data_IF_643200238514
#
_entry.id   IF_643200238514
#
_cell.length_a   1.000
_cell.length_b   1.000
_cell.length_c   1.000
_cell.angle_alpha   90.00
_cell.angle_beta   90.00
_cell.angle_gamma   90.00
#
_symmetry.space_group_name_H-M   'P 1'
#
loop_
_entity.id
_entity.type
_entity.pdbx_description
1 polymer ?
#
# COMPACT_ATOMS: atom_id res chain seq x y z
N UNK A 1 25.70 17.99 -6.77
CA UNK A 1 25.06 16.72 -6.55
C UNK A 1 23.63 17.07 -7.01
N UNK A 2 23.67 15.75 -8.04
CA UNK A 2 21.82 15.62 -8.47
C UNK A 2 21.71 14.53 -6.98
N UNK A 3 20.76 15.31 -6.41
CA UNK A 3 20.38 14.23 -5.35
C UNK A 3 18.77 13.51 -6.01
N UNK A 4 19.46 11.96 -7.03
CA UNK A 4 18.67 10.84 -6.99
C UNK A 4 17.64 10.93 -6.35
N UNK A 5 16.26 11.20 -6.58
CA UNK A 5 14.97 11.18 -5.65
C UNK A 5 14.83 9.87 -5.66
N UNK A 6 14.95 9.31 -4.32
CA UNK A 6 14.17 7.51 -3.79
C UNK A 6 13.98 7.22 -5.12
N UNK A 7 13.47 5.75 -5.02
CA UNK A 7 12.44 5.53 -6.39
C UNK A 7 11.24 5.60 -5.21
N UNK A 8 9.77 5.71 -6.02
CA UNK A 8 8.62 5.69 -5.77
C UNK A 8 7.60 4.55 -6.26
N UNK A 9 6.97 4.26 -5.72
CA UNK A 9 5.74 3.15 -7.01
C UNK A 9 4.76 3.12 -6.03
N UNK A 10 4.27 3.06 -7.07
CA UNK A 10 2.46 2.94 -6.69
C UNK A 10 1.86 1.38 -6.70
N UNK A 11 1.28 0.99 -5.98
CA UNK A 11 1.14 -0.12 -4.99
C UNK A 11 -0.03 -1.05 -6.94
N UNK A 12 -0.72 -0.13 -7.16
CA UNK A 12 -1.32 -0.27 -8.19
C UNK A 12 -0.25 -1.30 -9.26
N UNK A 13 0.58 -0.48 -9.67
CA UNK A 13 1.93 -1.22 -10.55
C UNK A 13 3.06 -2.51 -10.05
N UNK A 14 2.63 -2.47 -8.75
CA UNK A 14 3.68 -3.80 -8.30
C UNK A 14 2.82 -5.00 -8.36
N UNK A 15 1.49 -4.79 -7.92
CA UNK A 15 0.02 -6.17 -8.50
C UNK A 15 0.43 -6.13 -9.66
N UNK A 16 0.61 -7.55 -10.15
CA UNK A 16 1.15 -8.25 -11.17
C UNK A 16 2.53 -8.41 -11.60
N UNK A 17 3.07 -8.14 -10.57
CA UNK A 17 4.85 -7.70 -11.07
C UNK A 17 5.38 -9.19 -10.72
N UNK A 18 6.31 -9.59 -11.78
CA UNK A 18 6.95 -11.12 -11.05
C UNK A 18 7.93 -10.83 -10.12
N UNK A 19 8.18 -12.05 -9.65
CA UNK A 19 9.19 -12.00 -8.02
C UNK A 19 10.40 -13.02 -8.80
N UNK A 20 11.63 -12.50 -8.84
CA UNK A 20 12.58 -13.63 -9.22
C UNK A 20 13.67 -13.53 -8.27
N UNK A 21 14.24 -14.60 -8.41
CA UNK A 21 14.78 -15.42 -7.13
C UNK A 21 16.66 -14.66 -7.58
N UNK A 22 17.65 -15.38 -7.08
CA UNK A 22 18.96 -14.57 -7.15
C UNK A 22 19.38 -15.29 -8.54
N UNK A 23 19.11 -16.58 -9.09
CA UNK A 23 19.39 -17.07 -10.39
C UNK A 23 18.48 -16.43 -11.87
N UNK A 24 17.71 -15.57 -11.15
CA UNK A 24 16.39 -15.31 -12.02
C UNK A 24 15.71 -15.90 -12.59
N UNK A 25 15.09 -16.66 -11.86
CA UNK A 25 13.81 -17.96 -12.23
C UNK A 25 12.50 -16.64 -11.52
N UNK A 26 11.60 -16.65 -12.57
CA UNK A 26 10.10 -16.25 -12.01
C UNK A 26 9.44 -17.68 -11.18
N UNK A 27 9.50 -16.93 -9.60
CA UNK A 27 9.02 -17.68 -8.83
C UNK A 27 8.15 -17.59 -8.12
N UNK A 28 7.03 -16.26 -8.16
CA UNK A 28 6.13 -15.53 -7.82
C UNK A 28 5.46 -14.41 -8.53
N UNK A 29 4.52 -14.35 -8.10
CA UNK A 29 3.73 -12.91 -8.49
C UNK A 29 3.17 -11.83 -7.43
N UNK A 30 3.31 -10.82 -7.82
CA UNK A 30 3.18 -9.83 -6.79
C UNK A 30 1.35 -9.61 -6.50
N UNK A 31 0.75 -10.09 -5.18
CA UNK A 31 -0.91 -9.63 -5.56
C UNK A 31 -1.29 -8.48 -4.72
N UNK A 32 -0.31 -8.36 -3.26
CA UNK A 32 -1.14 -7.28 -2.83
C UNK A 32 0.45 -6.90 -1.83
N UNK A 33 0.19 -5.70 -1.12
CA UNK A 33 1.69 -5.13 -0.76
C UNK A 33 0.45 -4.96 0.84
N UNK A 34 1.56 -5.46 1.60
CA UNK A 34 0.98 -5.78 3.49
C UNK A 34 1.04 -4.17 4.09
N UNK A 35 1.14 -3.59 4.84
CA UNK A 35 1.53 -2.58 5.44
C UNK A 35 1.26 -2.54 6.95
N UNK A 36 2.10 -1.93 7.91
CA UNK A 36 1.28 -1.70 9.53
C UNK A 36 1.61 -0.43 9.66
N UNK A 37 0.32 0.28 9.86
CA UNK A 37 0.32 1.52 10.34
C UNK A 37 1.12 1.79 11.86
N UNK A 38 1.95 3.24 11.89
CA UNK A 38 2.83 3.34 12.90
C UNK A 38 2.47 4.53 13.54
N UNK A 39 1.91 5.56 12.46
CA UNK A 39 1.21 6.47 13.29
C UNK A 39 -0.01 6.91 12.78
N UNK A 40 -0.55 8.28 12.91
CA UNK A 40 -1.96 8.41 11.88
C UNK A 40 -1.37 9.22 10.82
N UNK A 41 0.10 9.53 10.19
CA UNK A 41 0.31 10.08 9.41
C UNK A 41 1.10 8.82 8.46
N UNK A 42 1.52 7.50 9.39
CA UNK A 42 2.62 7.16 8.59
C UNK A 42 2.19 5.48 8.64
N UNK A 43 2.36 4.41 7.58
CA UNK A 43 2.57 3.42 7.75
C UNK A 43 3.98 2.42 6.98
N UNK A 44 4.24 1.76 7.40
CA UNK A 44 5.27 0.85 6.95
C UNK A 44 4.90 -0.28 5.96
N UNK A 45 5.56 0.02 4.98
CA UNK A 45 5.73 -2.15 3.86
C UNK A 45 5.84 -3.25 4.60
N UNK A 46 5.29 -4.03 5.30
CA UNK A 46 6.24 -5.32 6.33
C UNK A 46 6.58 -6.07 5.11
N UNK A 47 5.74 -6.22 3.65
CA UNK A 47 5.98 -7.35 2.90
C UNK A 47 5.29 -7.19 1.89
N UNK A 48 5.14 -8.52 0.71
CA UNK A 48 4.06 -8.71 0.01
C UNK A 48 3.21 -9.81 0.19
N UNK A 49 2.25 -9.94 -0.61
CA UNK A 49 1.26 -11.27 -0.70
C UNK A 49 1.87 -11.37 -2.19
N UNK A 50 2.57 -12.88 -2.28
CA UNK A 50 2.64 -13.18 -3.73
C UNK A 50 2.45 -14.35 -4.06
N UNK A 51 1.39 -14.71 -5.53
CA UNK A 51 1.20 -16.42 -5.93
C UNK A 51 2.09 -16.58 -6.02
N UNK A 52 2.20 -18.04 -5.40
CA UNK A 52 3.17 -18.94 -6.52
C UNK A 52 2.36 -19.98 -6.86
N UNK A 53 3.19 -21.20 -7.23
CA UNK A 53 2.06 -22.42 -7.87
C UNK A 53 1.11 -22.72 -7.37
N UNK A 54 0.34 -23.40 -8.23
CA UNK A 54 -1.11 -23.87 -7.61
C UNK A 54 -2.14 -22.48 -7.04
N UNK A 55 -2.02 -21.69 -7.51
CA UNK A 55 -2.66 -20.25 -7.32
C UNK A 55 -2.57 -19.86 -5.21
N UNK A 56 -1.21 -20.34 -4.70
CA UNK A 56 -1.25 -20.47 -3.22
C UNK A 56 -0.20 -18.95 -3.01
N UNK A 57 -1.44 -17.96 -2.28
CA UNK A 57 -0.65 -16.98 -1.56
C UNK A 57 0.13 -17.33 -0.72
N UNK A 58 1.51 -16.78 -0.35
CA UNK A 58 2.05 -16.93 0.89
C UNK A 58 2.93 -14.87 0.81
N UNK A 59 3.15 -14.97 1.90
CA UNK A 59 3.75 -14.14 2.31
C UNK A 59 5.29 -13.78 2.09
N UNK A 60 6.28 -12.57 1.66
CA UNK A 60 7.15 -12.94 1.22
C UNK A 60 7.45 -11.15 1.84
N UNK A 61 8.35 -11.30 2.88
CA UNK A 61 8.67 -9.84 4.35
C UNK A 61 9.81 -9.21 3.39
N UNK A 62 8.96 -8.11 3.63
CA UNK A 62 9.92 -6.65 2.74
C UNK A 62 11.83 -7.15 3.39
N UNK A 63 12.34 -7.73 4.13
CA UNK A 63 13.78 -8.28 4.05
C UNK A 63 14.15 -9.45 3.13
N UNK A 64 12.88 -9.79 3.12
CA UNK A 64 13.74 -10.74 1.63
C UNK A 64 13.94 -10.06 0.35
N UNK A 65 13.28 -8.64 0.07
CA UNK A 65 13.12 -8.52 -1.39
C UNK A 65 14.93 -7.47 -1.36
N UNK A 66 15.42 -8.18 -2.43
CA UNK A 66 16.56 -7.27 -2.47
C UNK A 66 16.41 -5.88 -3.49
N UNK A 67 15.60 -5.83 -4.23
CA UNK A 67 15.48 -5.03 -5.05
C UNK A 67 13.95 -4.82 -5.54
N UNK A 68 13.39 -3.63 -6.11
CA UNK A 68 12.25 -3.06 -6.57
C UNK A 68 12.58 -2.53 -7.23
N UNK A 69 11.84 -3.00 -8.62
CA UNK A 69 12.61 -1.97 -9.93
C UNK A 69 10.76 -2.12 -11.29
N UNK A 70 10.96 -1.41 -11.85
CA UNK A 70 9.73 -1.20 -12.80
C UNK A 70 10.10 -2.70 -13.59
N UNK A 71 8.71 -3.38 -13.31
CA UNK A 71 8.27 -4.77 -13.67
C UNK A 71 9.03 -5.67 -13.15
N UNK A 72 9.57 -5.92 -12.32
CA UNK A 72 10.37 -7.05 -11.30
C UNK A 72 10.60 -6.71 -9.82
N UNK A 73 10.27 -7.53 -9.09
CA UNK A 73 10.88 -7.57 -7.90
C UNK A 73 11.90 -8.97 -7.55
N UNK A 74 12.98 -8.34 -7.12
CA UNK A 74 14.26 -9.61 -6.52
C UNK A 74 14.09 -9.66 -4.95
N UNK A 75 13.76 -11.38 -4.98
CA UNK A 75 13.78 -12.08 -3.83
C UNK A 75 15.84 -12.42 -3.39
N UNK A 76 15.74 -12.60 -2.67
CA UNK A 76 16.63 -13.75 -1.94
C UNK A 76 16.48 -14.73 -2.09
N UNK A 77 14.96 -15.54 -2.69
CA UNK A 77 15.25 -17.03 -3.18
C UNK A 77 14.07 -17.44 -2.57
N UNK A 78 14.66 -17.72 -1.50
CA UNK A 78 13.59 -18.65 -0.75
C UNK A 78 12.42 -18.04 0.04
N UNK A 79 11.29 -18.12 -0.95
CA UNK A 79 9.82 -18.36 -0.36
C UNK A 79 9.61 -19.09 0.58
N UNK A 80 8.56 -18.00 1.93
CA UNK A 80 8.06 -19.02 2.93
C UNK A 80 6.81 -19.67 2.59
N UNK A 81 6.70 -21.17 2.53
CA UNK A 81 5.86 -21.92 2.20
C UNK A 81 4.37 -22.11 2.89
N UNK A 82 4.57 -21.55 3.63
CA UNK A 82 3.42 -21.39 4.30
C UNK A 82 2.19 -19.99 4.15
N UNK A 83 1.01 -20.71 3.40
CA UNK A 83 -0.06 -19.84 3.29
C UNK A 83 -0.29 -18.63 4.22
N UNK A 84 -0.43 -17.23 3.17
CA UNK A 84 -0.83 -16.27 3.91
C UNK A 84 -1.81 -15.92 4.76
N UNK A 85 -1.70 -15.47 5.51
CA UNK A 85 -2.72 -14.69 7.09
C UNK A 85 -2.29 -13.53 7.74
N UNK A 86 -3.50 -12.81 7.45
CA UNK A 86 -3.40 -11.38 8.10
C UNK A 86 -2.90 -11.40 9.14
N UNK A 87 -2.21 -10.71 9.67
CA UNK A 87 -1.89 -10.82 11.26
C UNK A 87 -3.03 -9.44 11.62
N UNK A 88 -3.32 -9.07 12.92
CA UNK A 88 -3.61 -8.09 13.82
C UNK A 88 -2.93 -6.88 13.30
N UNK A 89 -3.07 -5.76 13.38
CA UNK A 89 -2.61 -4.68 13.01
C UNK A 89 -1.71 -4.82 11.32
N UNK A 90 -2.27 -5.72 10.38
CA UNK A 90 -1.90 -5.06 9.04
C UNK A 90 -2.76 -5.22 8.45
N UNK A 91 -2.52 -4.35 7.04
CA UNK A 91 -3.58 -4.01 6.03
C UNK A 91 -2.72 -4.86 4.85
N UNK A 92 -4.25 -4.82 4.37
CA UNK A 92 -4.12 -5.09 2.46
C UNK A 92 -4.11 -3.86 2.19
N UNK A 93 -2.93 -3.39 0.74
CA UNK A 93 -3.00 -2.12 0.17
C UNK A 93 -4.47 -2.23 -0.62
N UNK A 94 -4.12 -3.58 -1.33
CA UNK A 94 -5.48 -3.30 -2.32
C UNK A 94 -6.65 -3.94 -1.75
N UNK A 95 -6.48 -4.93 -0.95
CA UNK A 95 -7.84 -5.79 -0.78
C UNK A 95 -8.28 -4.85 0.58
N UNK A 96 -7.82 -3.62 1.04
CA UNK A 96 -8.29 -3.19 2.55
C UNK A 96 -8.66 -1.87 2.19
N UNK A 97 -7.16 -1.06 1.30
CA UNK A 97 -7.48 0.45 1.81
C UNK A 97 -7.52 1.30 0.08
N UNK A 98 -7.98 0.21 -0.89
CA UNK A 98 -8.08 1.03 -1.92
C UNK A 98 -9.87 0.86 -2.18
N UNK A 99 -10.28 2.15 -2.75
CA UNK A 99 -11.63 2.37 -2.74
C UNK A 99 -12.24 2.74 -1.01
N UNK A 100 -11.61 2.94 -0.50
CA UNK A 100 -11.86 3.24 1.13
C UNK A 100 -12.19 5.04 0.62
N UNK A 101 -13.34 5.39 1.71
CA UNK A 101 -13.58 6.55 1.86
C UNK A 101 -12.56 7.49 2.33
N UNK A 102 -11.63 8.57 2.42
CA UNK A 102 -10.96 9.35 3.54
C UNK A 102 -11.35 11.07 3.53
N UNK A 103 -11.18 11.82 4.55
CA UNK A 103 -12.00 13.23 4.79
C UNK A 103 -10.41 14.02 5.04
N UNK A 104 -10.19 14.88 3.95
CA UNK A 104 -9.57 16.16 3.87
C UNK A 104 -9.19 16.68 5.62
N UNK A 105 -8.11 16.90 5.75
CA UNK A 105 -7.83 17.69 6.92
C UNK A 105 -8.19 18.82 7.42
N UNK A 106 -8.42 19.51 6.04
CA UNK A 106 -8.30 21.30 6.04
C UNK A 106 -9.98 21.24 5.75
N UNK A 107 -10.60 20.64 5.75
CA UNK A 107 -12.07 20.37 5.83
C UNK A 107 -13.15 20.70 4.52
N UNK A 108 -12.16 20.63 3.50
CA UNK A 108 -12.31 20.63 2.25
C UNK A 108 -13.21 19.81 1.14
N UNK A 109 -13.44 18.71 2.59
CA UNK A 109 -14.51 17.15 2.01
C UNK A 109 -13.73 15.97 2.14
N UNK A 110 -14.55 14.76 1.27
CA UNK A 110 -14.04 14.01 1.34
C UNK A 110 -13.61 13.07 -0.12
N UNK A 111 -12.61 12.21 -0.02
CA UNK A 111 -12.30 12.14 -1.21
C UNK A 111 -12.36 9.88 -1.38
N UNK A 112 -12.29 9.41 -2.31
CA UNK A 112 -11.99 8.14 -2.53
C UNK A 112 -10.18 7.85 -2.72
N UNK A 113 -9.94 6.81 -2.48
CA UNK A 113 -8.45 6.49 -2.53
C UNK A 113 -8.67 5.39 -3.70
N UNK A 114 -7.49 5.71 -4.67
CA UNK A 114 -7.76 5.66 -6.33
C UNK A 114 -6.01 4.36 -5.78
N UNK A 115 -5.02 4.77 -5.25
CA UNK A 115 -3.96 4.27 -5.60
C UNK A 115 -3.11 4.61 -4.01
N UNK A 116 -1.85 3.69 -4.22
CA UNK A 116 -0.95 4.32 -2.73
C UNK A 116 0.25 4.22 -3.09
N UNK A 117 1.16 5.73 -3.18
CA UNK A 117 2.70 5.75 -2.87
C UNK A 117 3.16 5.00 -2.02
N UNK A 118 4.35 4.14 -2.42
CA UNK A 118 5.57 3.42 -1.21
C UNK A 118 6.72 4.52 -1.64
N UNK A 119 7.65 5.30 -1.36
CA UNK A 119 8.82 5.88 -0.86
C UNK A 119 9.66 5.27 0.11
N UNK A 120 10.95 4.44 -0.71
CA UNK A 120 11.85 4.76 0.63
C UNK A 120 12.52 5.24 1.14
N UNK A 121 12.32 5.36 2.96
CA UNK A 121 13.07 6.71 3.70
C UNK A 121 14.83 6.84 3.80
N UNK A 122 15.39 6.98 4.44
CA UNK A 122 16.73 6.73 4.64
C UNK A 122 17.31 6.22 5.44
N UNK A 123 16.55 5.54 6.22
CA UNK A 123 16.81 3.71 6.53
C UNK A 123 15.92 2.75 5.69
N UNK A 124 16.40 2.78 4.33
CA UNK A 124 15.87 1.88 3.56
C UNK A 124 14.25 1.52 3.57
N UNK A 125 13.38 1.78 4.90
CA UNK A 125 12.11 1.40 4.58
C UNK A 125 11.53 1.75 4.16
N UNK A 126 10.12 0.95 3.84
CA UNK A 126 9.51 1.36 2.62
C UNK A 126 7.92 1.90 3.39
N UNK A 127 7.61 3.63 3.24
CA UNK A 127 6.63 4.17 3.90
C UNK A 127 5.47 4.21 2.83
N UNK A 128 4.61 4.59 3.43
CA UNK A 128 3.40 5.51 2.48
C UNK A 128 3.95 6.79 2.54
N UNK A 129 3.54 7.22 1.61
CA UNK A 129 4.34 8.61 1.22
C UNK A 129 3.08 9.53 0.81
N UNK A 130 2.18 8.48 -0.25
CA UNK A 130 1.30 9.60 -0.66
C UNK A 130 0.22 8.54 -1.58
N UNK A 131 -1.16 9.59 -1.14
CA UNK A 131 -2.50 8.70 -2.26
C UNK A 131 -2.63 9.78 -3.32
N UNK A 132 -3.34 8.72 -3.99
CA UNK A 132 -3.39 8.96 -5.30
C UNK A 132 -5.24 9.12 -5.21
N UNK A 133 -5.76 10.20 -4.83
CA UNK A 133 -7.64 10.04 -4.45
C UNK A 133 -8.26 10.66 -5.75
N UNK A 134 -9.48 10.29 -5.84
CA UNK A 134 -10.56 11.20 -6.13
C UNK A 134 -11.96 11.84 -5.57
N UNK A 135 -11.38 13.57 -5.25
CA UNK A 135 -12.52 14.06 -4.62
C UNK A 135 -14.15 13.58 -4.97
N UNK A 136 -14.78 13.48 -4.02
CA UNK A 136 -16.07 13.20 -3.71
C UNK A 136 -16.45 14.96 -4.12
N UNK A 137 -17.54 14.67 -4.91
CA UNK A 137 -18.59 16.15 -4.93
C UNK A 137 -19.86 15.85 -3.64
N UNK A 138 -20.21 16.81 -2.88
CA UNK A 138 -21.35 16.37 -2.45
C UNK A 138 -22.54 16.54 -3.60
N UNK A 139 -23.08 15.06 -3.07
CA UNK A 139 -23.89 14.84 -4.18
C UNK A 139 -25.37 15.20 -4.14
N UNK A 140 -25.92 16.16 -4.74
CA UNK A 140 -27.37 16.55 -5.00
C UNK A 140 -27.92 15.55 -5.72
N UNK A 141 -29.23 14.90 -5.33
CA UNK A 141 -29.85 13.78 -5.99
C UNK A 141 -30.36 13.78 -7.95
N UNK A 142 -29.23 14.03 -8.46
CA UNK A 142 -29.81 14.27 -9.87
C UNK A 142 -28.22 14.64 -10.63
N UNK A 143 -27.25 13.83 -9.56
CA UNK A 143 -25.89 13.61 -10.82
C UNK A 143 -25.88 11.84 -11.43
N UNK A 144 -26.49 11.30 -12.03
CA UNK A 144 -26.16 9.93 -13.29
C UNK A 144 -25.06 10.78 -14.21
N UNK A 145 -25.15 12.64 -14.64
CA UNK A 145 -24.44 12.71 -15.59
C UNK A 145 -23.21 13.44 -14.71
N UNK A 146 -21.93 12.45 -14.25
CA UNK A 146 -20.68 12.64 -13.71
C UNK A 146 -19.97 13.09 -14.54
N UNK A 147 -19.70 13.88 -14.46
CA UNK A 147 -18.13 14.60 -14.52
C UNK A 147 -17.34 13.75 -12.73
N UNK A 148 -16.49 12.94 -13.28
CA UNK A 148 -15.56 12.03 -12.25
C UNK A 148 -15.20 13.21 -11.86
N UNK A 149 -14.90 13.55 -10.46
CA UNK A 149 -14.34 14.13 -10.01
C UNK A 149 -13.21 14.24 -9.76
N UNK A 150 -12.15 15.25 -9.55
CA UNK A 150 -10.93 15.25 -9.94
C UNK A 150 -10.41 14.46 -8.98
N UNK A 151 -9.27 14.30 -9.93
CA UNK A 151 -7.92 13.52 -8.98
C UNK A 151 -6.79 14.28 -8.43
N UNK A 152 -6.54 13.88 -7.92
CA UNK A 152 -4.92 14.69 -6.58
C UNK A 152 -4.59 13.53 -6.19
N UNK A 153 -3.20 13.80 -5.82
CA UNK A 153 -2.44 13.06 -5.44
C UNK A 153 -1.87 13.69 -4.26
N UNK A 154 -2.22 13.67 -2.55
CA UNK A 154 -1.83 14.48 -1.45
C UNK A 154 -0.84 13.11 -0.61
N UNK A 155 -0.29 14.29 0.39
CA UNK A 155 0.37 13.75 1.66
C UNK A 155 -0.44 12.52 2.52
N UNK A 156 -0.31 11.45 3.51
CA UNK A 156 -1.25 11.17 3.94
C UNK A 156 -1.31 11.91 4.99
N UNK A 157 -0.64 12.51 5.95
CA UNK A 157 -1.09 13.67 6.74
C UNK A 157 -2.37 14.48 6.30
N UNK A 158 -2.72 14.51 4.76
CA UNK A 158 -3.36 15.65 4.26
C UNK A 158 -5.18 15.18 4.70
N UNK A 159 -4.84 13.47 5.01
CA UNK A 159 -6.64 13.13 5.34
C UNK A 159 -6.51 12.12 6.51
N UNK A 160 -7.56 11.94 6.58
CA UNK A 160 -7.90 10.87 7.68
C UNK A 160 -9.00 9.77 7.15
N UNK A 161 -9.05 8.79 8.31
CA UNK A 161 -9.92 7.96 8.32
C UNK A 161 -9.31 6.28 7.24
N UNK A 162 -8.32 6.75 6.40
CA UNK A 162 -7.41 5.63 5.53
C UNK A 162 -7.58 4.51 6.39
N UNK A 163 -7.49 4.40 7.75
CA UNK A 163 -7.49 2.97 8.23
C UNK A 163 -8.50 2.49 8.81
N UNK A 164 -9.41 3.16 9.12
CA UNK A 164 -10.82 3.41 9.35
C UNK A 164 -11.76 4.37 10.21
N UNK A 165 -12.37 3.94 11.03
CA UNK A 165 -12.46 4.78 11.96
C UNK A 165 -11.31 5.00 13.10
N UNK A 166 -12.00 5.99 14.44
CA UNK A 166 -10.90 6.25 14.75
C UNK A 166 -10.33 5.26 16.44
N UNK A 167 -11.25 4.13 16.43
CA UNK A 167 -11.88 2.99 16.91
C UNK A 167 -10.53 1.92 16.46
N UNK A 168 -11.08 1.76 15.30
CA UNK A 168 -10.17 0.99 14.23
C UNK A 168 -8.19 1.48 14.07
N UNK A 169 -8.32 2.70 13.77
CA UNK A 169 -6.67 3.06 13.68
C UNK A 169 -5.80 3.36 15.06
N UNK A 170 -7.29 3.40 16.20
CA UNK A 170 -6.17 2.73 17.29
C UNK A 170 -6.10 1.84 18.12
N UNK A 171 -6.77 0.68 17.85
CA UNK A 171 -6.42 -0.71 17.58
C UNK A 171 -5.19 -1.03 16.79
N UNK A 172 -5.47 -0.55 15.83
CA UNK A 172 -4.16 -0.92 14.69
C UNK A 172 -2.93 -0.69 14.71
N UNK A 173 -3.13 0.15 15.64
CA UNK A 173 -2.10 1.45 15.84
C UNK A 173 -1.35 0.35 17.59
N UNK A 174 -1.91 0.06 18.33
CA UNK A 174 -1.59 -0.75 19.48
C UNK A 174 -1.23 -1.99 19.31
N UNK A 175 -1.87 -3.12 18.32
CA UNK A 175 -1.39 -3.98 17.79
C UNK A 175 0.10 -3.96 17.16
N UNK A 176 0.20 -2.86 16.62
CA UNK A 176 1.71 -2.91 15.78
C UNK A 176 2.60 -2.34 17.15
N UNK A 177 2.33 -1.76 17.83
CA UNK A 177 3.26 -1.84 19.18
C UNK A 177 3.69 -2.74 19.83
N UNK A 178 2.91 -3.80 19.95
CA UNK A 178 3.37 -4.96 20.45
C UNK A 178 3.83 -6.05 19.76
N UNK A 179 3.77 -6.17 18.65
CA UNK A 179 4.66 -6.76 17.66
C UNK A 179 6.00 -6.74 17.49
#
# INVERSE_FOLDING_TARGET
>A
MSTVAAPRFYAARLVGTSVFDPIGDSVATVRDVVVVPQTRTSARAVGFVVEVAAKRRVFLPITRVTSISPGQVISTGVLNVRRFEKRTGELLVIGDLLDRAVTFTDGSGEATVLDIALDQNRHRDWMVSRLHVRRRRPGGSFGRLVSRGETLTVELSAVTGLYGTQAEQSAHLLAAAYQ
#
